data_IF_709026524524
#
_entry.id   IF_709026524524
#
_cell.length_a   1.000
_cell.length_b   1.000
_cell.length_c   1.000
_cell.angle_alpha   90.00
_cell.angle_beta   90.00
_cell.angle_gamma   90.00
#
_symmetry.space_group_name_H-M   'P 1'
#
loop_
_entity.id
_entity.type
_entity.pdbx_description
1 polymer ?
#
# COMPACT_ATOMS: atom_id res chain seq x y z
N UNK A 1 64.78 38.29 -10.63
CA UNK A 1 63.63 38.65 -11.09
C UNK A 1 63.02 36.89 -11.50
N UNK A 2 62.69 36.21 -10.44
CA UNK A 2 62.14 35.12 -10.57
C UNK A 2 60.23 35.23 -10.13
N UNK A 3 59.85 35.09 -11.40
CA UNK A 3 58.18 35.17 -11.01
C UNK A 3 57.81 33.92 -10.19
N UNK A 4 57.21 34.12 -9.07
CA UNK A 4 56.68 32.46 -8.86
C UNK A 4 55.06 33.27 -9.29
N UNK A 5 54.82 31.68 -10.00
CA UNK A 5 53.47 31.34 -10.68
C UNK A 5 52.69 30.85 -9.47
N UNK A 6 52.06 31.09 -8.50
CA UNK A 6 50.94 30.69 -7.49
C UNK A 6 49.69 30.14 -8.29
N UNK A 7 49.81 28.74 -8.38
CA UNK A 7 48.32 28.23 -9.47
C UNK A 7 47.97 28.35 -8.07
N UNK A 8 46.57 28.30 -7.68
CA UNK A 8 45.72 28.45 -6.85
C UNK A 8 44.79 27.67 -7.94
N UNK A 9 44.74 25.66 -7.49
CA UNK A 9 43.15 25.56 -8.05
C UNK A 9 41.95 25.62 -7.13
N UNK A 10 41.45 26.13 -7.25
CA UNK A 10 40.30 26.39 -6.74
C UNK A 10 39.34 24.76 -7.24
N UNK A 11 39.28 24.11 -5.79
CA UNK A 11 38.23 22.95 -6.62
C UNK A 11 36.84 23.19 -6.18
N UNK A 12 36.05 23.28 -6.51
CA UNK A 12 34.60 23.91 -6.44
C UNK A 12 34.47 21.98 -6.34
N UNK A 13 33.88 21.74 -5.39
CA UNK A 13 33.34 20.84 -4.79
C UNK A 13 31.99 21.09 -4.83
N UNK A 14 31.26 20.73 -6.01
CA UNK A 14 29.81 20.19 -6.52
C UNK A 14 29.31 19.34 -5.72
N UNK A 15 29.16 19.49 -4.25
CA UNK A 15 27.99 18.61 -3.69
C UNK A 15 26.76 18.61 -4.55
N UNK A 16 26.79 17.80 -5.74
CA UNK A 16 25.04 17.20 -6.17
C UNK A 16 24.96 16.51 -4.52
N UNK A 17 24.12 17.17 -4.06
CA UNK A 17 23.00 16.64 -3.24
C UNK A 17 22.48 15.35 -4.00
N UNK A 18 22.75 13.73 -3.57
CA UNK A 18 22.35 12.71 -4.56
C UNK A 18 21.17 12.91 -3.25
N UNK A 19 19.91 13.39 -3.88
CA UNK A 19 18.23 12.51 -3.19
C UNK A 19 18.94 10.93 -3.11
N UNK A 20 18.56 11.10 -1.71
CA UNK A 20 18.87 9.61 -1.05
C UNK A 20 17.22 9.19 -0.86
N UNK A 21 16.99 8.29 -1.83
CA UNK A 21 15.70 7.38 -1.89
C UNK A 21 15.72 7.32 -0.33
N UNK A 22 13.63 7.55 0.28
CA UNK A 22 13.69 7.49 1.35
C UNK A 22 12.59 5.98 1.43
N UNK A 23 12.26 5.74 0.29
CA UNK A 23 12.04 4.55 0.14
C UNK A 23 13.24 3.72 -0.24
N UNK A 24 13.67 2.35 0.53
CA UNK A 24 14.69 1.40 0.50
C UNK A 24 14.06 0.02 -0.18
N UNK A 25 15.15 -0.67 -0.50
CA UNK A 25 14.73 -1.62 -1.09
C UNK A 25 14.48 -2.70 -0.10
N UNK A 26 14.53 -2.80 1.34
CA UNK A 26 14.39 -3.21 2.46
C UNK A 26 12.65 -2.76 2.75
N UNK A 27 12.23 -1.46 2.38
CA UNK A 27 10.61 -1.06 2.75
C UNK A 27 10.05 -2.03 1.21
N UNK A 28 10.34 -2.05 0.10
CA UNK A 28 9.78 -2.40 -0.87
C UNK A 28 9.76 -3.99 -0.41
N UNK A 29 10.65 -5.04 0.13
CA UNK A 29 10.60 -6.16 0.06
C UNK A 29 9.63 -6.30 1.37
N UNK A 30 9.56 -5.48 2.56
CA UNK A 30 8.47 -5.72 3.07
C UNK A 30 7.30 -5.52 2.72
N UNK A 31 7.14 -4.27 2.63
CA UNK A 31 5.71 -4.24 1.58
C UNK A 31 5.15 -5.40 0.96
N UNK A 32 5.84 -6.33 -0.43
CA UNK A 32 5.91 -6.92 -1.08
C UNK A 32 5.63 -8.16 -0.08
N UNK A 33 6.23 -8.89 0.88
CA UNK A 33 6.56 -9.49 1.48
C UNK A 33 4.85 -9.60 2.36
N UNK A 34 3.98 -8.72 2.49
CA UNK A 34 3.10 -8.29 3.73
C UNK A 34 1.82 -8.83 2.42
N UNK A 35 2.04 -7.61 1.59
CA UNK A 35 0.14 -7.99 0.34
C UNK A 35 0.08 -9.25 -0.10
N UNK A 36 1.76 -10.09 0.11
CA UNK A 36 1.36 -11.49 -0.62
C UNK A 36 1.19 -11.97 0.52
N UNK A 37 1.91 -12.20 1.92
CA UNK A 37 1.23 -13.40 2.74
C UNK A 37 -0.10 -13.02 2.91
N UNK A 38 -0.46 -11.54 3.50
CA UNK A 38 -1.91 -11.47 3.96
C UNK A 38 -2.79 -11.98 2.59
N UNK A 39 -2.49 -11.45 1.71
CA UNK A 39 -3.45 -12.27 0.41
C UNK A 39 -3.71 -13.20 0.47
N UNK A 40 -2.71 -14.31 0.58
CA UNK A 40 -2.67 -15.80 0.20
C UNK A 40 -3.43 -16.31 2.24
N UNK A 41 -2.88 -15.66 2.95
CA UNK A 41 -3.88 -15.87 4.16
C UNK A 41 -5.24 -15.81 4.26
N UNK A 42 -5.81 -14.61 3.55
CA UNK A 42 -7.31 -14.32 3.41
C UNK A 42 -8.05 -15.31 2.23
N UNK A 43 -7.05 -15.67 1.00
CA UNK A 43 -7.78 -16.78 0.30
C UNK A 43 -7.73 -18.08 0.70
N UNK A 44 -6.86 -18.28 1.87
CA UNK A 44 -6.80 -19.81 2.89
C UNK A 44 -7.94 -19.89 3.36
N UNK A 45 -8.15 -18.92 4.40
CA UNK A 45 -9.28 -18.95 5.23
C UNK A 45 -10.45 -19.22 4.28
N UNK A 46 -10.65 -18.68 3.38
CA UNK A 46 -12.24 -18.81 2.20
C UNK A 46 -12.30 -19.91 1.54
N UNK A 47 -11.18 -20.67 1.45
CA UNK A 47 -11.26 -21.35 0.00
C UNK A 47 -12.04 -22.95 -0.10
N UNK A 48 -12.37 -23.20 1.59
CA UNK A 48 -13.21 -24.11 1.99
C UNK A 48 -14.80 -23.58 2.17
N UNK A 49 -14.99 -22.37 1.71
CA UNK A 49 -16.38 -22.00 2.20
C UNK A 49 -17.25 -22.04 1.20
N UNK A 50 -18.37 -22.53 1.54
CA UNK A 50 -19.56 -22.78 -0.12
C UNK A 50 -20.28 -21.20 0.61
N UNK A 51 -21.36 -21.23 -0.57
CA UNK A 51 -22.04 -19.69 -0.89
C UNK A 51 -22.70 -19.12 0.51
N UNK A 52 -23.35 -20.40 0.71
CA UNK A 52 -23.92 -20.30 2.40
C UNK A 52 -23.58 -19.91 3.46
N UNK A 53 -22.32 -20.31 3.62
CA UNK A 53 -21.08 -20.13 4.46
C UNK A 53 -20.79 -18.50 3.98
N UNK A 54 -20.10 -18.12 3.00
CA UNK A 54 -19.49 -16.58 2.87
C UNK A 54 -20.64 -15.43 3.10
N UNK A 55 -22.29 -16.09 2.86
CA UNK A 55 -23.58 -15.32 3.13
C UNK A 55 -24.21 -15.18 3.95
N UNK A 56 -23.50 -16.33 5.38
CA UNK A 56 -24.06 -16.11 6.17
C UNK A 56 -24.23 -15.25 7.21
N UNK A 57 -25.05 -14.00 7.82
CA UNK A 57 -25.02 -13.16 8.52
C UNK A 57 -25.55 -13.88 9.97
N UNK A 58 -24.98 -13.73 11.00
CA UNK A 58 -25.09 -13.66 12.55
C UNK A 58 -26.17 -13.04 13.08
N UNK A 59 -26.23 -12.03 12.64
CA UNK A 59 -27.61 -10.76 12.69
C UNK A 59 -27.52 -9.76 11.67
N UNK A 60 -28.41 -8.92 12.02
CA UNK A 60 -28.66 -7.96 11.13
C UNK A 60 -27.60 -6.40 10.90
N UNK A 61 -26.72 -6.31 11.94
CA UNK A 61 -26.45 -5.55 12.18
C UNK A 61 -24.40 -6.14 11.67
N UNK A 62 -24.40 -7.15 11.45
CA UNK A 62 -23.11 -8.03 10.61
C UNK A 62 -23.14 -8.14 9.46
N UNK A 63 -22.07 -7.77 9.04
CA UNK A 63 -21.44 -8.30 7.64
C UNK A 63 -21.20 -9.75 8.28
N UNK A 64 -21.57 -10.33 6.41
CA UNK A 64 -21.04 -11.53 6.17
C UNK A 64 -19.65 -11.69 6.05
N UNK A 65 -19.59 -13.04 5.76
CA UNK A 65 -17.65 -13.26 4.87
C UNK A 65 -17.33 -12.25 3.96
N UNK A 66 -18.14 -12.30 2.80
CA UNK A 66 -18.63 -12.35 2.22
C UNK A 66 -18.11 -10.35 1.72
N UNK A 67 -19.44 -9.77 2.36
CA UNK A 67 -19.01 -8.61 2.60
C UNK A 67 -17.69 -7.88 3.68
N UNK A 68 -17.32 -9.03 4.22
CA UNK A 68 -16.13 -8.28 4.58
C UNK A 68 -15.04 -8.70 3.34
N UNK A 69 -15.07 -9.92 2.84
CA UNK A 69 -14.09 -9.47 2.01
C UNK A 69 -14.20 -8.52 0.67
N UNK A 70 -15.73 -8.21 0.32
CA UNK A 70 -15.78 -6.90 -0.77
C UNK A 70 -15.23 -5.67 -0.25
N UNK A 71 -15.60 -5.59 1.49
CA UNK A 71 -14.70 -4.20 1.93
C UNK A 71 -13.14 -4.68 2.19
N UNK A 72 -12.61 -5.33 2.11
CA UNK A 72 -10.69 -5.40 1.81
C UNK A 72 -11.04 -5.15 -0.14
N UNK A 73 -11.69 -5.74 -0.50
CA UNK A 73 -11.49 -5.76 -1.85
C UNK A 73 -11.61 -3.78 -3.04
N UNK A 74 -12.64 -3.15 -2.45
CA UNK A 74 -12.50 -1.99 -2.23
C UNK A 74 -11.50 -1.59 -1.63
N UNK A 75 -10.48 -1.95 -0.67
CA UNK A 75 -9.40 -0.74 0.01
C UNK A 75 -8.09 -1.48 -1.09
N UNK A 76 -8.42 -2.63 -1.58
CA UNK A 76 -7.31 -2.54 -2.69
C UNK A 76 -7.61 -2.05 -4.13
N UNK A 77 -8.74 -1.90 -4.56
CA UNK A 77 -8.87 -1.03 -5.35
C UNK A 77 -8.86 0.24 -5.29
N UNK A 78 -8.68 0.99 -4.36
CA UNK A 78 -8.68 2.08 -3.50
C UNK A 78 -7.17 2.35 -3.93
N UNK A 79 -6.09 1.72 -3.07
CA UNK A 79 -4.78 1.80 -2.83
C UNK A 79 -4.06 1.76 -4.55
N UNK A 80 -4.81 0.54 -5.34
CA UNK A 80 -4.09 0.53 -6.67
C UNK A 80 -4.14 2.09 -7.31
N UNK A 81 -5.32 2.64 -7.09
CA UNK A 81 -5.47 3.52 -8.19
C UNK A 81 -4.80 4.82 -7.18
N UNK A 82 -4.74 5.25 -5.96
CA UNK A 82 -3.99 6.30 -5.49
C UNK A 82 -2.40 5.91 -5.57
N UNK A 83 -1.97 5.04 -5.37
CA UNK A 83 -0.51 4.55 -5.82
C UNK A 83 -0.40 4.96 -7.53
N UNK A 84 -1.06 4.66 -8.23
CA UNK A 84 -0.92 4.91 -9.66
C UNK A 84 -1.12 6.44 -9.93
N UNK A 85 -1.68 7.03 -8.92
CA UNK A 85 -2.13 8.59 -9.19
C UNK A 85 -0.33 9.38 -8.48
N UNK A 86 -0.37 8.56 -7.39
CA UNK A 86 1.34 8.94 -7.35
C UNK A 86 2.30 9.21 -7.64
N UNK A 87 2.35 7.71 -8.90
CA UNK A 87 3.51 7.71 -9.60
C UNK A 87 3.72 8.57 -10.26
N UNK A 88 2.49 9.43 -10.93
CA UNK A 88 2.92 10.49 -11.82
C UNK A 88 2.47 12.08 -11.24
N UNK A 89 2.58 12.01 -9.82
CA UNK A 89 2.25 12.97 -8.77
C UNK A 89 3.82 13.95 -8.63
N UNK A 90 4.41 14.67 -8.84
CA UNK A 90 5.38 15.36 -8.27
C UNK A 90 5.19 14.74 -6.58
N UNK A 91 7.02 14.99 -6.58
CA UNK A 91 7.79 14.27 -4.85
C UNK A 91 6.89 15.69 -4.26
N UNK A 92 6.97 15.30 -3.15
CA UNK A 92 6.51 16.08 -1.95
C UNK A 92 7.19 16.38 -0.52
N UNK A 93 8.54 16.70 -0.57
CA UNK A 93 9.29 16.87 0.61
C UNK A 93 9.08 17.03 1.87
N UNK A 94 8.44 18.45 1.43
CA UNK A 94 7.94 19.24 2.23
C UNK A 94 6.81 18.25 3.61
N UNK A 95 6.56 17.28 3.38
CA UNK A 95 5.47 16.28 4.40
C UNK A 95 6.19 15.04 4.83
N UNK A 96 7.47 15.08 4.34
CA UNK A 96 8.11 13.85 5.30
C UNK A 96 8.35 13.75 6.76
N UNK A 97 8.33 14.77 7.23
CA UNK A 97 8.42 15.38 8.85
C UNK A 97 7.25 15.08 9.63
N UNK A 98 6.10 15.62 8.49
CA UNK A 98 4.53 15.57 9.17
C UNK A 98 4.16 13.82 9.22
N UNK A 99 4.45 13.53 8.45
CA UNK A 99 4.16 11.70 8.62
C UNK A 99 4.70 10.75 9.18
N UNK A 100 6.00 11.62 10.13
CA UNK A 100 7.09 10.74 10.54
C UNK A 100 6.03 9.94 12.19
N UNK A 101 6.10 8.46 11.91
CA UNK A 101 5.44 7.77 12.92
C UNK A 101 4.30 7.31 12.72
N UNK A 102 3.67 7.72 11.27
CA UNK A 102 3.09 6.85 10.58
C UNK A 102 2.67 5.32 10.86
N UNK A 103 3.78 4.65 9.90
CA UNK A 103 4.32 3.39 9.98
C UNK A 103 3.72 2.48 10.60
N UNK A 104 4.81 3.12 12.23
CA UNK A 104 4.15 2.48 13.38
C UNK A 104 2.87 2.22 14.00
N UNK A 105 2.20 3.65 13.65
CA UNK A 105 0.53 3.91 13.63
C UNK A 105 -0.31 2.88 12.87
N UNK A 106 -0.20 2.71 11.78
CA UNK A 106 -0.76 2.13 10.83
C UNK A 106 -0.41 0.18 11.13
N UNK A 107 0.59 0.04 11.16
CA UNK A 107 1.46 -1.06 11.70
C UNK A 107 0.09 -1.57 13.37
N UNK A 108 0.42 -0.74 14.02
CA UNK A 108 -0.70 -0.77 15.20
C UNK A 108 -1.90 -0.98 15.27
N UNK A 109 -2.54 -0.25 14.42
CA UNK A 109 -3.95 -0.27 14.13
C UNK A 109 -4.95 -1.76 12.97
N UNK A 110 -3.40 -2.14 12.80
CA UNK A 110 -3.54 -3.31 11.68
C UNK A 110 -4.14 -4.43 12.45
N UNK A 111 -3.42 -4.44 13.65
CA UNK A 111 -3.86 -5.52 14.57
C UNK A 111 -4.72 -5.40 15.67
N UNK A 112 -5.64 -3.95 15.70
CA UNK A 112 -6.18 -3.84 17.14
C UNK A 112 -7.07 -4.45 16.94
N UNK A 113 -7.93 -5.01 18.18
CA UNK A 113 -9.19 -5.37 18.19
C UNK A 113 -10.34 -4.55 18.05
N UNK A 114 -10.21 -3.48 18.25
CA UNK A 114 -11.14 -2.36 18.09
C UNK A 114 -11.84 -2.06 16.84
N UNK A 115 -13.09 -2.29 16.33
CA UNK A 115 -13.53 -2.40 15.83
C UNK A 115 -13.92 -0.50 15.27
N UNK A 116 -13.44 -0.17 14.13
CA UNK A 116 -13.47 0.83 13.33
C UNK A 116 -14.64 0.79 12.51
N UNK A 117 -15.30 2.14 12.33
CA UNK A 117 -16.58 2.17 11.48
C UNK A 117 -16.07 2.65 10.09
N UNK A 118 -16.30 1.52 8.91
CA UNK A 118 -15.51 1.74 7.52
C UNK A 118 -16.53 3.31 7.00
N UNK A 119 -15.56 4.13 5.88
CA UNK A 119 -16.58 5.22 5.54
C UNK A 119 -16.97 4.45 4.62
N UNK A 120 -18.18 5.47 4.02
CA UNK A 120 -19.52 5.04 3.04
C UNK A 120 -19.33 4.33 1.68
N UNK A 121 -17.74 4.89 1.57
CA UNK A 121 -16.62 4.11 0.55
C UNK A 121 -16.70 2.75 0.21
N UNK A 122 -16.07 2.75 1.33
CA UNK A 122 -16.03 1.44 1.57
C UNK A 122 -16.88 -0.02 2.30
N UNK A 123 -18.28 1.08 2.75
CA UNK A 123 -19.07 0.04 2.48
C UNK A 123 -19.67 -1.36 2.13
N UNK A 124 -19.51 -2.13 2.53
CA UNK A 124 -19.84 -3.26 1.44
C UNK A 124 -21.28 -3.58 1.19
N UNK A 125 -21.47 -3.59 -0.22
CA UNK A 125 -22.93 -3.42 -0.65
C UNK A 125 -23.73 -5.09 -1.63
N UNK A 126 -22.53 -5.67 -0.84
CA UNK A 126 -23.60 -7.38 -1.57
C UNK A 126 -23.11 -7.07 -2.92
N UNK A 127 -22.28 -6.62 -3.40
CA UNK A 127 -21.90 -6.20 -4.90
C UNK A 127 -21.90 -7.95 -5.65
N UNK A 128 -21.37 -8.84 -5.10
CA UNK A 128 -21.06 -10.31 -5.25
C UNK A 128 -21.79 -11.78 -5.07
N UNK A 129 -22.55 -11.61 -5.76
CA UNK A 129 -23.51 -12.86 -5.67
C UNK A 129 -22.37 -14.20 -5.31
N UNK A 130 -21.43 -14.21 -6.47
CA UNK A 130 -20.58 -15.74 -6.68
C UNK A 130 -19.60 -15.47 -5.90
N UNK A 131 -19.24 -15.98 -4.59
CA UNK A 131 -17.83 -16.22 -4.08
C UNK A 131 -16.64 -15.93 -5.12
N UNK A 132 -16.32 -16.81 -6.18
CA UNK A 132 -15.48 -16.87 -6.79
C UNK A 132 -15.09 -14.99 -7.65
N UNK A 133 -16.57 -14.82 -8.21
CA UNK A 133 -16.42 -13.16 -8.49
C UNK A 133 -15.77 -12.67 -7.67
N UNK A 134 -16.52 -12.47 -6.12
CA UNK A 134 -15.82 -11.78 -5.24
C UNK A 134 -14.15 -11.72 -5.11
N UNK A 135 -13.90 -13.06 -5.41
CA UNK A 135 -12.20 -13.47 -4.85
C UNK A 135 -11.52 -12.86 -6.08
N UNK A 136 -11.96 -13.21 -7.32
CA UNK A 136 -11.20 -12.18 -8.57
C UNK A 136 -11.14 -10.58 -8.36
N UNK A 137 -12.35 -10.41 -8.14
CA UNK A 137 -12.48 -8.39 -7.77
C UNK A 137 -11.40 -8.07 -6.74
N UNK A 138 -10.73 -9.03 -5.57
CA UNK A 138 -10.21 -8.57 -4.47
C UNK A 138 -8.77 -9.04 -5.22
N UNK A 139 -8.38 -10.77 -5.67
CA UNK A 139 -6.98 -10.49 -6.59
C UNK A 139 -6.31 -9.67 -7.60
N UNK A 140 -7.72 -9.38 -8.72
CA UNK A 140 -7.43 -8.38 -9.51
C UNK A 140 -6.61 -7.46 -9.03
N UNK A 141 -6.91 -6.69 -8.04
CA UNK A 141 -6.12 -5.31 -7.51
C UNK A 141 -5.05 -5.79 -6.53
N UNK A 142 -4.81 -7.03 -5.74
CA UNK A 142 -3.87 -7.24 -4.89
C UNK A 142 -2.57 -7.30 -5.97
N UNK A 143 -2.89 -7.43 -7.17
CA UNK A 143 -1.58 -8.45 -8.49
C UNK A 143 -1.49 -7.32 -8.87
N UNK A 144 -2.15 -5.82 -8.96
CA UNK A 144 -2.08 -4.81 -10.06
C UNK A 144 -1.45 -4.02 -9.08
N UNK A 145 -1.47 -3.82 -7.77
CA UNK A 145 -0.66 -3.25 -6.37
C UNK A 145 0.76 -3.93 -6.25
N UNK A 146 0.66 -5.35 -6.45
CA UNK A 146 1.98 -5.99 -6.21
C UNK A 146 2.89 -5.17 -7.45
N UNK A 147 2.33 -5.45 -8.48
CA UNK A 147 2.78 -5.28 -10.31
C UNK A 147 3.99 -4.00 -10.46
N UNK A 148 2.47 -2.84 -9.66
CA UNK A 148 3.15 -1.66 -9.41
C UNK A 148 4.11 -1.24 -8.70
N UNK A 149 4.14 -1.61 -7.52
CA UNK A 149 5.15 -1.99 -6.26
C UNK A 149 6.62 -2.34 -6.76
N UNK A 150 6.68 -3.59 -7.92
CA UNK A 150 7.25 -4.37 -8.18
C UNK A 150 8.16 -3.44 -9.46
N UNK A 151 7.25 -3.18 -10.29
CA UNK A 151 7.79 -2.48 -11.70
C UNK A 151 8.57 -0.74 -10.93
N UNK A 152 8.17 -0.17 -10.46
CA UNK A 152 8.14 1.43 -10.28
C UNK A 152 9.71 1.79 -9.59
N UNK A 153 10.30 2.77 -9.91
CA UNK A 153 11.24 3.59 -9.65
C UNK A 153 11.04 4.85 -8.98
N UNK A 154 9.97 5.17 -8.63
CA UNK A 154 8.67 6.30 -7.35
C UNK A 154 9.76 5.94 -6.50
N UNK A 155 9.83 7.17 -5.81
CA UNK A 155 9.57 6.97 -4.37
C UNK A 155 8.33 7.44 -3.70
N UNK A 156 7.93 6.15 -3.09
CA UNK A 156 6.56 6.69 -2.39
C UNK A 156 6.39 7.25 -0.79
N UNK A 157 7.61 7.68 -0.48
CA UNK A 157 8.08 8.27 0.45
C UNK A 157 7.98 9.84 0.35
N UNK A 158 7.88 10.28 -0.66
CA UNK A 158 8.34 11.73 -1.86
C UNK A 158 7.05 12.56 -1.93
#
# INVERSE_FOLDING_TARGET
>A
MKKLTTAVILFIFTQTLWSQNLWTEQDRAFLLKGLRNTGSELLAQIRELDEDQMSFKPDSNSWSIAEIVEHLGVYEEHLYWDLLYQQHSPERPELVEKVKGNDEALLAYATDPAKGTAPWLAEPIGRFEEKEALIRYFTRFRDEVISLIEGTDKDFRL
#
